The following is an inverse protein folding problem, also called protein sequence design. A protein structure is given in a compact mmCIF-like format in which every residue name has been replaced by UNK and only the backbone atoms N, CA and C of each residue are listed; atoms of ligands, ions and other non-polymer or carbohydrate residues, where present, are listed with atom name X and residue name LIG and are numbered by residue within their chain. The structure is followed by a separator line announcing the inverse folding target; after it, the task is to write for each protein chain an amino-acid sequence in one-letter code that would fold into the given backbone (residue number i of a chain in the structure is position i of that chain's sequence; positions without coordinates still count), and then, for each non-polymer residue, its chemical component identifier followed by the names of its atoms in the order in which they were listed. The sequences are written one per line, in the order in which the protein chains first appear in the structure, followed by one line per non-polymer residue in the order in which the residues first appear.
data_IF_912001631981
#
_entry.id   IF_912001631981
#
_cell.length_a   1.000
_cell.length_b   1.000
_cell.length_c   1.000
_cell.angle_alpha   90.00
_cell.angle_beta   90.00
_cell.angle_gamma   90.00
#
_symmetry.space_group_name_H-M   'P 1'
#
loop_
_entity.id
_entity.type
_entity.pdbx_description
1 polymer ?
#
# COMPACT_ATOMS: atom_id res chain seq x y z
N UNK A 1 3.39 24.21 9.28
CA UNK A 1 1.90 24.40 10.00
C UNK A 1 0.92 22.80 9.35
N UNK A 2 0.85 21.79 10.52
CA UNK A 2 -0.12 20.98 10.16
C UNK A 2 0.27 19.57 10.82
N UNK A 3 0.45 19.49 12.04
CA UNK A 3 0.63 18.08 12.58
C UNK A 3 1.85 16.77 11.85
N UNK A 4 2.70 17.02 11.88
CA UNK A 4 3.54 15.48 11.85
C UNK A 4 3.14 14.49 12.50
N UNK A 5 2.83 13.29 12.27
CA UNK A 5 2.62 12.45 13.18
C UNK A 5 3.52 12.26 14.27
N UNK A 6 2.62 12.78 15.42
CA UNK A 6 2.88 12.24 17.29
C UNK A 6 3.12 10.89 16.79
N UNK A 7 4.07 10.35 17.54
CA UNK A 7 4.17 9.03 17.47
C UNK A 7 3.26 8.61 18.62
N UNK A 8 2.35 7.47 18.60
CA UNK A 8 1.48 6.90 19.99
C UNK A 8 2.43 6.86 21.28
N UNK A 9 1.76 7.19 22.33
CA UNK A 9 2.53 7.05 23.46
C UNK A 9 2.89 5.92 23.78
N UNK A 10 3.84 5.19 24.33
CA UNK A 10 4.30 3.69 25.11
C UNK A 10 2.70 3.36 25.60
N UNK A 11 2.31 4.11 26.22
CA UNK A 11 1.04 3.86 27.07
C UNK A 11 -0.37 3.82 26.18
N UNK A 12 -0.69 4.33 25.84
CA UNK A 12 -1.68 4.11 24.13
C UNK A 12 -1.07 3.31 23.19
N UNK A 13 -0.16 2.52 23.43
CA UNK A 13 0.02 1.17 21.97
C UNK A 13 0.21 0.34 23.31
N UNK A 14 0.44 0.88 24.42
CA UNK A 14 0.54 -1.07 25.42
C UNK A 14 -1.16 -1.21 25.84
N UNK A 15 -1.77 -0.06 25.99
CA UNK A 15 -3.56 -0.39 26.06
C UNK A 15 -4.07 -1.29 25.15
N UNK A 16 -3.75 -0.38 23.27
CA UNK A 16 -4.34 -1.36 22.52
C UNK A 16 -3.82 -2.64 22.28
N UNK A 17 -2.85 -3.02 22.69
CA UNK A 17 -2.05 -4.26 22.93
C UNK A 17 -2.78 -5.19 23.72
N UNK A 18 -2.74 -5.00 25.11
CA UNK A 18 -3.76 -5.62 26.21
C UNK A 18 -5.23 -5.65 25.49
N UNK A 19 -5.89 -4.64 24.91
CA UNK A 19 -6.93 -5.25 24.45
C UNK A 19 -7.41 -6.05 22.92
N UNK A 20 -6.05 -6.17 22.13
CA UNK A 20 -6.43 -6.99 20.93
C UNK A 20 -5.62 -8.28 21.65
N UNK A 21 -4.67 -8.26 22.30
CA UNK A 21 -3.69 -9.42 22.68
C UNK A 21 -4.17 -10.14 23.89
N UNK A 22 -4.95 -9.72 24.85
CA UNK A 22 -5.31 -10.19 26.24
C UNK A 22 -4.16 -10.03 27.18
N UNK A 23 -2.81 -9.14 26.88
CA UNK A 23 -2.04 -8.88 27.67
C UNK A 23 -1.20 -7.98 27.85
N UNK A 24 -0.50 -7.09 28.60
CA UNK A 24 0.82 -6.41 28.25
C UNK A 24 2.20 -6.57 27.48
N UNK A 25 2.43 -5.58 26.58
CA UNK A 25 3.29 -5.65 26.32
C UNK A 25 4.60 -5.53 26.64
N UNK A 26 5.65 -6.24 26.90
CA UNK A 26 7.01 -5.97 27.28
C UNK A 26 7.77 -5.72 26.25
N UNK A 27 7.61 -4.40 26.34
CA UNK A 27 8.02 -3.22 25.39
C UNK A 27 9.92 -2.81 25.29
N UNK A 28 10.50 -3.22 26.60
CA UNK A 28 11.62 -2.79 27.16
C UNK A 28 12.69 -4.37 26.72
N UNK A 29 11.87 -5.89 26.77
CA UNK A 29 12.34 -6.72 26.42
C UNK A 29 11.26 -7.65 25.44
N UNK A 30 11.31 -7.16 24.58
CA UNK A 30 10.68 -7.62 23.37
C UNK A 30 11.11 -9.39 23.20
N UNK A 31 9.74 -10.11 23.05
CA UNK A 31 9.88 -11.70 23.20
C UNK A 31 9.30 -11.84 22.08
N UNK A 32 8.06 -11.78 21.64
CA UNK A 32 7.08 -11.56 20.81
C UNK A 32 7.58 -10.88 19.38
N UNK A 33 7.00 -11.88 18.20
CA UNK A 33 6.68 -11.23 16.67
C UNK A 33 6.10 -9.48 17.13
N UNK A 34 4.90 -10.13 17.81
CA UNK A 34 4.11 -8.89 17.95
C UNK A 34 4.50 -7.92 18.87
N UNK A 35 5.51 -7.98 19.75
CA UNK A 35 6.04 -6.96 20.94
C UNK A 35 7.04 -5.90 20.10
N UNK A 36 7.55 -6.79 18.97
CA UNK A 36 9.17 -6.10 17.81
C UNK A 36 8.19 -5.54 17.37
N UNK A 37 6.93 -5.45 16.83
CA UNK A 37 6.38 -4.72 16.17
C UNK A 37 5.96 -3.79 16.78
N UNK A 38 5.65 -4.01 17.61
CA UNK A 38 5.14 -2.49 18.66
C UNK A 38 6.23 -1.76 18.86
N UNK A 39 7.59 -2.41 19.36
CA UNK A 39 8.81 -1.45 19.63
C UNK A 39 9.36 -0.74 18.37
N UNK A 40 9.27 -1.43 17.11
CA UNK A 40 9.01 -0.57 15.93
C UNK A 40 8.23 0.40 15.61
N UNK A 41 7.28 0.45 15.51
CA UNK A 41 6.48 1.78 16.06
C UNK A 41 7.01 2.96 16.86
N UNK A 42 7.37 2.33 18.05
CA UNK A 42 7.78 3.42 19.12
C UNK A 42 9.50 4.01 18.40
N UNK A 43 10.29 3.00 18.23
CA UNK A 43 11.74 3.43 18.53
C UNK A 43 12.36 3.14 16.65
N UNK A 44 11.76 2.76 15.88
CA UNK A 44 12.29 2.68 14.46
C UNK A 44 11.59 3.95 13.89
N UNK A 45 12.54 5.10 13.35
CA UNK A 45 12.23 5.81 12.49
C UNK A 45 13.05 5.94 11.16
N UNK A 46 13.46 5.28 10.43
CA UNK A 46 14.00 4.76 9.34
C UNK A 46 12.90 4.45 8.19
N UNK A 47 13.03 5.66 7.56
CA UNK A 47 12.10 5.91 6.03
C UNK A 47 11.96 4.58 5.07
N UNK A 48 13.10 3.87 5.25
CA UNK A 48 12.86 2.70 4.56
C UNK A 48 11.78 2.14 4.66
N UNK A 49 11.09 1.75 5.94
CA UNK A 49 10.30 1.58 6.77
C UNK A 49 8.36 2.20 5.90
N UNK A 50 8.58 3.71 5.44
CA UNK A 50 7.92 4.39 4.89
C UNK A 50 7.62 3.18 3.45
N UNK A 51 8.76 3.35 3.04
CA UNK A 51 9.13 2.94 1.43
C UNK A 51 8.41 1.83 1.28
N UNK A 52 8.67 0.61 2.22
CA UNK A 52 8.36 -0.96 2.43
C UNK A 52 6.47 -0.89 2.64
N UNK A 53 5.61 0.25 3.01
CA UNK A 53 4.59 0.42 3.03
C UNK A 53 3.76 0.94 2.52
N UNK A 54 4.54 1.95 1.12
CA UNK A 54 4.05 2.52 -0.41
C UNK A 54 3.79 1.72 -0.88
N UNK A 55 2.86 1.01 -1.05
CA UNK A 55 2.78 -0.68 -2.67
C UNK A 55 3.50 0.11 -3.58
N UNK A 56 3.70 1.28 -4.71
CA UNK A 56 4.17 1.98 -5.50
C UNK A 56 5.96 2.00 -5.45
N UNK A 57 6.55 2.25 -4.27
CA UNK A 57 7.97 1.80 -4.19
C UNK A 57 8.09 0.57 -3.67
N UNK A 58 7.41 -0.18 -2.46
CA UNK A 58 7.32 -1.85 -2.57
C UNK A 58 7.58 -2.59 -3.50
N UNK A 59 7.11 -2.49 -4.84
CA UNK A 59 7.03 -3.13 -5.99
C UNK A 59 8.41 -2.50 -6.52
N UNK A 60 8.52 -1.42 -6.70
CA UNK A 60 9.84 -0.77 -7.42
C UNK A 60 11.23 -1.68 -6.79
N UNK A 61 11.22 -1.51 -5.17
CA UNK A 61 12.41 -2.50 -4.56
C UNK A 61 12.25 -3.77 -4.88
N UNK A 62 11.05 -4.50 -4.83
CA UNK A 62 10.72 -5.95 -4.91
C UNK A 62 11.32 -6.09 -6.61
N UNK A 63 11.12 -5.16 -7.66
CA UNK A 63 11.50 -5.66 -8.92
C UNK A 63 12.66 -5.33 -9.15
N UNK A 64 13.97 -4.30 -8.39
CA UNK A 64 15.10 -4.24 -8.56
C UNK A 64 15.96 -5.29 -7.61
N UNK A 65 15.19 -6.03 -6.39
CA UNK A 65 15.91 -7.13 -6.03
C UNK A 65 15.64 -8.40 -7.02
N UNK A 66 14.08 -9.02 -7.23
CA UNK A 66 14.24 -10.00 -7.41
C UNK A 66 13.23 -10.36 -9.21
N UNK A 67 13.65 -8.84 -9.87
CA UNK A 67 13.16 -8.90 -11.52
C UNK A 67 11.36 -8.35 -11.82
N UNK A 68 11.67 -8.00 -12.42
CA UNK A 68 10.06 -7.29 -12.65
C UNK A 68 8.81 -8.92 -12.62
N UNK A 69 9.21 -10.12 -13.41
CA UNK A 69 8.44 -11.33 -13.17
C UNK A 69 7.71 -11.32 -11.85
N UNK A 70 8.25 -11.30 -11.23
CA UNK A 70 8.13 -11.54 -9.69
C UNK A 70 7.03 -10.59 -8.80
N UNK A 71 7.00 -9.31 -9.68
CA UNK A 71 6.00 -8.40 -9.47
C UNK A 71 4.78 -7.82 -10.35
N UNK A 72 3.73 -7.97 -9.58
CA UNK A 72 2.50 -7.40 -10.53
C UNK A 72 2.27 -5.89 -11.34
N UNK A 73 2.63 -6.04 -12.71
CA UNK A 73 3.01 -4.87 -13.19
C UNK A 73 1.80 -3.57 -13.09
N UNK A 74 2.06 -2.40 -12.67
CA UNK A 74 1.17 -1.72 -12.31
C UNK A 74 1.16 -0.66 -13.87
N UNK A 75 -0.40 -1.18 -14.01
CA UNK A 75 -1.42 -0.59 -15.27
C UNK A 75 -1.20 0.90 -15.42
N UNK A 76 -1.54 2.09 -14.53
CA UNK A 76 -1.27 3.21 -13.94
C UNK A 76 -1.30 3.15 -12.61
N UNK A 77 -0.75 4.79 -12.31
CA UNK A 77 -1.06 5.08 -10.99
C UNK A 77 -1.30 6.87 -11.21
N UNK A 78 -2.26 7.39 -10.17
CA UNK A 78 -2.39 8.43 -10.03
C UNK A 78 -2.74 9.32 -8.81
N UNK A 79 -3.18 10.45 -8.50
CA UNK A 79 -4.29 10.12 -7.86
C UNK A 79 -5.50 10.77 -7.41
N UNK A 80 -5.71 10.75 -8.56
CA UNK A 80 -7.78 10.55 -9.10
C UNK A 80 -7.87 9.54 -10.11
N UNK A 81 -8.85 8.71 -10.15
CA UNK A 81 -8.80 7.77 -11.25
C UNK A 81 -9.43 8.82 -12.33
N UNK A 82 -9.52 8.24 -13.54
CA UNK A 82 -9.91 8.71 -14.58
C UNK A 82 -11.32 8.75 -14.74
N UNK A 83 -11.85 9.25 -15.53
CA UNK A 83 -13.46 9.52 -16.09
C UNK A 83 -14.14 8.05 -16.13
N UNK A 84 -13.38 7.05 -17.25
CA UNK A 84 -13.93 5.61 -17.14
C UNK A 84 -12.44 4.80 -17.34
N UNK A 85 -12.46 3.35 -17.34
CA UNK A 85 -11.39 3.08 -17.20
C UNK A 85 -11.26 2.60 -18.59
N UNK A 86 -9.91 1.84 -19.24
CA UNK A 86 -9.18 1.81 -20.21
C UNK A 86 -8.50 0.62 -19.90
N UNK A 87 -8.52 -0.07 -19.21
CA UNK A 87 -7.89 -1.13 -19.20
C UNK A 87 -8.65 -2.63 -18.90
N UNK A 88 -8.39 -3.69 -19.58
CA UNK A 88 -8.90 -5.15 -19.72
C UNK A 88 -9.87 -5.18 -18.17
N UNK A 89 -11.06 -5.59 -18.25
CA UNK A 89 -11.38 -5.97 -17.06
C UNK A 89 -11.38 -7.49 -16.73
N UNK A 90 -10.99 -7.98 -15.91
CA UNK A 90 -11.15 -7.44 -14.59
C UNK A 90 -9.71 -7.27 -14.08
N UNK A 91 -9.66 -6.34 -13.47
CA UNK A 91 -8.46 -5.25 -12.63
C UNK A 91 -8.99 -5.06 -11.53
N UNK A 92 -7.62 -4.79 -10.92
CA UNK A 92 -7.61 -4.14 -8.93
C UNK A 92 -7.51 -2.66 -8.92
N UNK A 93 -8.38 -2.03 -8.70
CA UNK A 93 -8.10 -0.17 -8.08
C UNK A 93 -7.50 -0.81 -6.05
N UNK A 94 -6.48 0.37 -6.08
CA UNK A 94 -5.65 0.03 -5.04
C UNK A 94 -5.40 1.04 -4.32
N UNK A 95 -5.62 1.90 -2.96
CA UNK A 95 -4.80 3.02 -2.56
C UNK A 95 -3.29 2.09 -2.16
N UNK A 96 -1.81 3.52 -2.98
CA UNK A 96 -0.47 2.78 -2.43
C UNK A 96 -0.08 2.71 -0.71
N UNK A 97 -0.84 3.48 0.43
CA UNK A 97 -0.50 4.13 1.48
C UNK A 97 -1.72 3.39 2.26
N UNK A 98 -2.23 2.22 2.40
CA UNK A 98 -2.85 1.39 3.68
C UNK A 98 -3.02 0.43 3.10
N UNK A 99 -3.42 -0.54 4.37
CA UNK A 99 -4.48 -2.02 3.76
C UNK A 99 -5.56 -1.93 3.45
N UNK A 100 -6.19 -2.79 2.93
CA UNK A 100 -7.72 -3.33 2.76
C UNK A 100 -8.07 -2.03 1.77
N UNK A 101 -7.82 -1.19 1.47
CA UNK A 101 -7.91 -0.40 0.23
C UNK A 101 -7.86 -0.92 -1.00
N UNK A 102 -9.11 -1.09 -1.25
CA UNK A 102 -9.00 -2.03 -3.08
C UNK A 102 -10.05 -2.08 -2.96
N UNK A 103 -10.41 -2.17 -4.42
CA UNK A 103 -11.89 -2.57 -5.31
C UNK A 103 -11.55 -3.64 -6.27
N UNK A 104 -11.80 -4.83 -6.61
CA UNK A 104 -11.65 -5.52 -8.28
C UNK A 104 -12.47 -5.34 -8.85
N UNK A 105 -12.45 -4.95 -10.02
CA UNK A 105 -13.40 -4.32 -10.74
C UNK A 105 -13.46 -5.22 -11.94
N UNK A 106 -14.71 -5.92 -11.94
CA UNK A 106 -15.02 -6.81 -12.56
C UNK A 106 -16.67 -6.21 -13.99
N UNK A 107 -16.86 -5.04 -13.76
CA UNK A 107 -17.37 -4.52 -14.32
C UNK A 107 -17.70 -3.01 -13.91
N UNK A 108 -18.78 -2.23 -15.00
CA UNK A 108 -19.04 -0.85 -14.73
C UNK A 108 -19.34 0.03 -13.39
N UNK A 109 -20.33 -1.06 -12.53
CA UNK A 109 -20.92 -0.78 -11.02
C UNK A 109 -19.53 -0.97 -10.37
N UNK A 110 -18.81 -1.90 -10.04
CA UNK A 110 -17.81 -1.98 -9.58
C UNK A 110 -16.44 -0.77 -9.68
N UNK A 111 -16.31 -0.08 -10.80
CA UNK A 111 -16.14 0.62 -11.49
C UNK A 111 -16.29 1.91 -10.56
N UNK A 112 -17.47 2.25 -10.88
CA UNK A 112 -18.08 2.95 -9.97
C UNK A 112 -18.04 3.49 -8.58
N UNK A 113 -18.23 2.19 -8.02
CA UNK A 113 -17.33 1.64 -6.28
C UNK A 113 -15.84 2.27 -6.20
N UNK A 114 -15.05 1.99 -7.09
CA UNK A 114 -14.25 1.99 -7.27
C UNK A 114 -13.32 3.50 -6.99
N UNK A 115 -14.01 4.46 -8.02
CA UNK A 115 -14.45 5.88 -7.66
C UNK A 115 -14.46 6.55 -6.70
N UNK A 116 -15.92 6.00 -5.96
CA UNK A 116 -16.70 6.49 -4.69
C UNK A 116 -15.45 5.98 -3.47
N UNK A 117 -14.94 4.77 -3.26
CA UNK A 117 -13.87 5.01 -2.22
C UNK A 117 -12.33 4.76 -2.31
N UNK A 118 -12.76 5.21 -3.85
CA UNK A 118 -10.96 6.23 -3.90
C UNK A 118 -10.83 7.39 -3.21
N UNK A 119 -12.27 8.07 -3.16
CA UNK A 119 -11.62 9.67 -2.30
C UNK A 119 -11.87 9.62 -1.11
N UNK A 120 -12.57 8.49 -0.26
CA UNK A 120 -12.11 8.20 1.16
C UNK A 120 -10.67 8.28 1.38
N UNK A 121 -10.48 6.71 0.67
CA UNK A 121 -9.26 6.71 0.75
C UNK A 121 -8.07 7.71 0.78
N UNK A 122 -8.39 8.64 -0.45
CA UNK A 122 -7.18 9.32 -0.74
C UNK A 122 -7.07 10.28 0.42
N UNK A 123 -8.34 10.62 0.87
CA UNK A 123 -8.10 11.85 2.64
C UNK A 123 -8.46 10.91 3.78
N UNK A 124 -7.69 9.64 3.81
CA UNK A 124 -7.60 9.01 5.04
C UNK A 124 -6.43 9.11 5.94
N UNK A 125 -6.14 9.56 6.95
CA UNK A 125 -4.77 9.68 7.47
C UNK A 125 -4.37 7.84 8.11
N UNK A 126 -4.49 6.97 7.18
CA UNK A 126 -4.37 5.28 7.69
C UNK A 126 -2.82 5.09 8.14
N UNK A 127 -3.45 4.38 9.61
CA UNK A 127 -2.66 3.67 10.20
C UNK A 127 -2.30 4.91 11.93
N UNK A 128 -2.98 6.27 11.35
CA UNK A 128 -2.68 7.18 12.71
C UNK A 128 -3.53 6.96 13.81
N UNK A 129 -4.59 6.15 13.89
CA UNK A 129 -4.99 5.78 15.24
C UNK A 129 -4.02 4.49 15.66
N UNK A 130 -3.81 3.77 14.96
CA UNK A 130 -2.47 2.55 15.52
C UNK A 130 -1.11 3.07 15.53
N UNK A 131 -0.75 4.34 15.48
CA UNK A 131 0.86 4.95 15.70
C UNK A 131 1.68 4.33 14.76
N UNK A 132 1.25 4.08 13.39
CA UNK A 132 1.73 3.80 12.36
C UNK A 132 1.79 4.63 11.00
N UNK A 133 3.18 5.13 11.90
CA UNK A 133 3.45 6.56 11.19
C UNK A 133 4.38 6.72 10.44
N UNK A 134 4.44 5.34 9.70
CA UNK A 134 5.11 4.96 8.47
C UNK A 134 4.20 5.28 7.32
N UNK A 135 2.85 4.92 7.52
CA UNK A 135 1.99 5.36 6.51
C UNK A 135 1.47 6.46 6.11
N UNK A 136 1.48 7.06 6.91
CA UNK A 136 1.93 8.78 7.00
C UNK A 136 2.67 9.43 6.08
N UNK A 137 4.02 9.22 5.79
CA UNK A 137 5.08 9.30 4.87
C UNK A 137 4.60 8.84 3.95
N UNK A 138 4.23 7.80 3.61
CA UNK A 138 3.49 7.49 1.60
C UNK A 138 2.88 8.73 0.83
N UNK A 139 3.50 8.60 -0.45
CA UNK A 139 3.04 9.91 -0.99
C UNK A 139 1.50 8.91 -1.48
N UNK A 140 0.92 9.75 -1.45
CA UNK A 140 -0.52 9.51 -2.00
C UNK A 140 -1.03 9.22 -3.16
N UNK A 141 -1.01 8.24 -3.22
CA UNK A 141 -1.69 7.67 -4.91
C UNK A 141 -2.52 6.47 -4.77
N UNK A 142 -3.49 6.34 -6.11
CA UNK A 142 -4.24 5.06 -6.44
C UNK A 142 -3.13 4.48 -7.34
N UNK A 143 -3.16 3.22 -7.59
CA UNK A 143 -2.65 2.59 -8.81
C UNK A 143 -3.76 1.43 -9.25
N UNK A 144 -3.63 0.45 -10.07
CA UNK A 144 -4.41 -0.07 -11.83
C UNK A 144 -3.42 -1.66 -11.48
N UNK A 145 -4.20 -2.25 -11.60
CA UNK A 145 -3.07 -3.91 -11.55
C UNK A 145 -4.23 -4.61 -12.30
N UNK A 146 -3.37 -5.85 -12.98
CA UNK A 146 -4.36 -6.99 -13.68
C UNK A 146 -5.13 -7.26 -12.57
N UNK A 147 -6.22 -7.91 -12.63
CA UNK A 147 -6.51 -9.26 -11.45
C UNK A 147 -6.13 -10.60 -11.99
N UNK A 148 -5.24 -11.15 -10.81
CA UNK A 148 -4.84 -12.53 -10.95
C UNK A 148 -5.65 -13.27 -10.97
N UNK A 149 -6.70 -13.93 -11.67
CA UNK A 149 -7.07 -15.42 -11.17
C UNK A 149 -5.88 -16.42 -11.56
N UNK A 150 -5.97 -17.38 -10.66
CA UNK A 150 -5.30 -18.34 -10.51
C UNK A 150 -6.12 -20.33 -11.10
N UNK A 151 -5.81 -20.84 -11.72
CA UNK A 151 -4.74 -21.90 -11.01
C UNK A 151 -3.40 -21.93 -11.79
N UNK A 152 -2.80 -21.77 -13.04
CA UNK A 152 -1.71 -21.87 -14.10
C UNK A 152 -1.13 -21.24 -14.85
N UNK A 153 -0.05 -20.59 -14.48
CA UNK A 153 0.82 -20.39 -15.87
C UNK A 153 1.11 -18.20 -15.75
N UNK A 154 2.18 -18.11 -14.53
CA UNK A 154 2.01 -16.74 -14.64
C UNK A 154 3.53 -16.52 -15.64
N UNK A 155 2.97 -16.13 -16.91
CA UNK A 155 3.94 -15.88 -17.78
C UNK A 155 3.47 -14.48 -18.59
N UNK A 156 3.94 -13.64 -17.63
CA UNK A 156 4.10 -12.16 -18.73
C UNK A 156 4.60 -12.04 -19.69
N UNK A 157 4.38 -11.66 -20.35
CA UNK A 157 4.16 -11.82 -22.58
C UNK A 157 4.98 -10.09 -22.28
N UNK A 158 6.12 -9.84 -22.06
CA UNK A 158 6.98 -8.79 -21.80
C UNK A 158 7.18 -8.64 -23.69
N UNK A 159 6.25 -7.86 -24.06
CA UNK A 159 6.63 -7.05 -25.55
C UNK A 159 5.24 -5.83 -25.42
N UNK A 160 5.67 -5.01 -25.36
CA UNK A 160 6.62 -3.88 -27.03
C UNK A 160 7.20 -2.55 -25.93
N UNK A 161 8.77 -3.37 -26.51
CA UNK A 161 9.17 -1.96 -26.62
C UNK A 161 8.61 -1.14 -27.67
N UNK A 162 8.32 -0.25 -27.51
CA UNK A 162 7.86 1.10 -28.80
C UNK A 162 8.85 2.11 -28.96
N UNK A 163 9.81 1.67 -30.17
CA UNK A 163 11.43 1.96 -30.51
C UNK A 163 10.84 3.96 -30.33
N UNK A 164 12.16 4.46 -30.19
CA UNK A 164 12.29 5.38 -30.53
C UNK A 164 11.98 6.53 -31.77
N UNK A 165 11.31 7.25 -31.95
CA UNK A 165 10.91 8.47 -32.70
C UNK A 165 11.58 9.56 -32.52
N UNK A 166 12.74 10.04 -32.60
CA UNK A 166 14.01 11.36 -32.95
C UNK A 166 13.80 11.94 -33.79
N UNK A 167 13.49 13.04 -34.52
CA UNK A 167 13.74 13.68 -35.52
C UNK A 167 12.33 13.36 -36.56
N UNK A 168 11.92 14.74 -36.81
CA UNK A 168 12.44 16.02 -36.98
C UNK A 168 11.57 17.18 -36.75
#
# INVERSE_FOLDING_TARGET
MGDAHRPPTARALSLLYLWRHGRWPDLERPRRFTEWVQWRKLNDRRVALARLTDKLQAKAIAAERLGDQHVVPVLWHGQRLPGTPHWPMPFVVKANHGCGQFVVVRNMADWRRARIRSFAWMRSTYGAALGEWHYGIARRALLVEPYLSSPIGCRWTTKSTSSAGARR
#
